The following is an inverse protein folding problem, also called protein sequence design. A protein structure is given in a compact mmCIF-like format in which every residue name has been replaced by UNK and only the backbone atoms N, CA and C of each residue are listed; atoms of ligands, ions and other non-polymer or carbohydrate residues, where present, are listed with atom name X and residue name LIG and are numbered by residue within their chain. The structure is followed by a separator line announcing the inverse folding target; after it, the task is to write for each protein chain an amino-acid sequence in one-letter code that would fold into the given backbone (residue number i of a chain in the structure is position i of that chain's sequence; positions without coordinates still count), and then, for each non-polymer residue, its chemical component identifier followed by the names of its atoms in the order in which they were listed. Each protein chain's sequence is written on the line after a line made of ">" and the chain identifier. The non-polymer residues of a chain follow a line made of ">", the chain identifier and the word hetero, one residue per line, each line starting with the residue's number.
data_IF_135429064603
#
_entry.id   IF_135429064603
#
_cell.length_a   1.000
_cell.length_b   1.000
_cell.length_c   1.000
_cell.angle_alpha   90.00
_cell.angle_beta   90.00
_cell.angle_gamma   90.00
#
_symmetry.space_group_name_H-M   'P 1'
#
loop_
_entity.id
_entity.type
_entity.pdbx_description
1 polymer ?
#
# COMPACT_ATOMS: atom_id res chain seq x y z
N UNK A 1 -17.06 -31.93 7.06
CA UNK A 1 -17.12 -31.41 6.84
C UNK A 1 -16.22 -30.18 6.82
N UNK A 2 -16.61 -30.29 7.02
CA UNK A 2 -15.83 -29.28 6.58
C UNK A 2 -15.54 -28.37 6.69
N UNK A 3 -15.78 -28.49 6.64
CA UNK A 3 -15.67 -27.15 7.19
C UNK A 3 -15.13 -26.78 6.72
N UNK A 4 -15.53 -26.38 6.49
CA UNK A 4 -15.71 -25.60 6.94
C UNK A 4 -14.91 -24.84 6.45
N UNK A 5 -14.81 -25.25 6.42
CA UNK A 5 -14.49 -24.40 6.61
C UNK A 5 -14.17 -23.52 6.52
N UNK A 6 -13.98 -23.71 6.31
CA UNK A 6 -14.06 -22.70 7.02
C UNK A 6 -13.32 -22.10 6.48
N UNK A 7 -13.74 -22.03 6.59
CA UNK A 7 -13.39 -21.29 6.27
C UNK A 7 -13.42 -20.50 6.65
N UNK A 8 -12.89 -20.92 6.23
CA UNK A 8 -13.60 -19.51 6.04
C UNK A 8 -13.76 -18.60 7.33
N UNK A 9 -13.85 -18.77 7.37
CA UNK A 9 -14.04 -17.36 8.67
C UNK A 9 -12.79 -16.07 8.49
N UNK A 10 -12.07 -16.44 8.39
CA UNK A 10 -10.52 -15.88 8.32
C UNK A 10 -10.51 -15.54 6.87
N UNK A 11 -10.13 -14.53 6.68
CA UNK A 11 -10.11 -13.75 5.10
C UNK A 11 -8.56 -13.80 4.98
N UNK A 12 -7.81 -14.27 4.23
CA UNK A 12 -6.43 -13.71 3.61
C UNK A 12 -6.58 -12.54 3.26
N UNK A 13 -5.07 -12.00 3.52
CA UNK A 13 -4.75 -10.50 2.63
C UNK A 13 -3.93 -11.41 0.78
N UNK A 14 -5.01 -10.47 -0.10
CA UNK A 14 -5.10 -10.40 -1.34
C UNK A 14 -3.57 -10.05 -1.49
N UNK A 15 -2.99 -10.64 -1.61
CA UNK A 15 -1.29 -9.63 -1.93
C UNK A 15 -1.08 -9.88 -3.72
N UNK A 16 -1.39 -10.42 -4.31
CA UNK A 16 -1.71 -10.11 -5.67
C UNK A 16 -2.45 -9.30 -6.28
N UNK A 17 -3.70 -8.99 -5.21
CA UNK A 17 -4.42 -7.06 -5.97
C UNK A 17 -3.37 -6.27 -5.57
N UNK A 18 -3.02 -6.71 -4.07
CA UNK A 18 -2.00 -5.42 -3.97
C UNK A 18 -1.08 -5.35 -5.37
N UNK A 19 -0.56 -6.16 -5.55
CA UNK A 19 0.92 -6.19 -6.74
C UNK A 19 0.05 -5.51 -7.82
N UNK A 20 -1.06 -6.13 -8.10
CA UNK A 20 -1.26 -5.99 -9.80
C UNK A 20 -2.24 -4.21 -9.65
N UNK A 21 -2.68 -3.80 -8.29
CA UNK A 21 -3.37 -2.24 -8.37
C UNK A 21 -2.18 -1.60 -7.59
N UNK A 22 -0.93 -1.93 -7.52
CA UNK A 22 -0.40 -0.73 -7.39
C UNK A 22 0.34 -0.61 -8.94
N UNK A 23 0.83 -1.68 -9.77
CA UNK A 23 1.53 -1.61 -11.21
C UNK A 23 0.58 -1.35 -11.96
N UNK A 24 -0.72 -1.74 -11.72
CA UNK A 24 -1.84 -0.54 -13.11
C UNK A 24 -2.49 0.30 -12.35
N UNK A 25 -1.98 0.65 -11.27
CA UNK A 25 -2.64 2.29 -10.83
C UNK A 25 -3.90 2.35 -10.94
N UNK A 26 -3.90 1.00 -10.36
CA UNK A 26 -5.67 0.88 -9.90
C UNK A 26 -5.95 1.36 -8.27
N UNK A 27 -6.52 2.66 -8.43
CA UNK A 27 -6.86 3.33 -6.93
C UNK A 27 -8.10 3.05 -6.59
N UNK A 28 -8.96 2.18 -7.21
CA UNK A 28 -10.14 1.91 -6.31
C UNK A 28 -10.05 0.71 -5.83
N UNK A 29 -9.08 -0.67 -6.68
CA UNK A 29 -8.90 -1.86 -6.06
C UNK A 29 -7.61 -1.75 -5.05
N UNK A 30 -6.97 -0.39 -4.92
CA UNK A 30 -5.94 -0.94 -3.94
C UNK A 30 -6.63 -0.06 -2.61
N UNK A 31 -7.73 0.92 -2.85
CA UNK A 31 -8.36 1.51 -1.88
C UNK A 31 -9.09 0.09 -0.77
N UNK A 32 -9.77 -0.93 -1.93
CA UNK A 32 -10.46 -1.75 -1.36
C UNK A 32 -10.26 -2.73 -0.40
N UNK A 33 -8.79 -2.55 -0.39
CA UNK A 33 -7.79 -3.51 0.19
C UNK A 33 -7.55 -2.99 1.79
N UNK A 34 -7.64 -1.32 1.80
CA UNK A 34 -7.86 -0.91 3.29
C UNK A 34 -9.20 -0.93 4.18
N UNK A 35 -8.55 -1.44 5.25
CA UNK A 35 -10.08 -0.97 6.35
C UNK A 35 -10.47 0.25 6.79
N UNK A 36 -11.82 0.35 6.78
CA UNK A 36 -12.49 1.87 7.03
C UNK A 36 -11.50 2.83 7.69
N UNK A 37 -11.25 2.14 8.94
CA UNK A 37 -9.61 3.44 9.48
C UNK A 37 -8.96 3.06 9.50
N UNK A 38 -8.34 2.82 7.90
CA UNK A 38 -7.03 2.31 8.05
C UNK A 38 -6.40 3.84 8.31
N UNK A 39 -4.98 3.70 8.24
CA UNK A 39 -3.80 4.65 8.83
C UNK A 39 -2.53 4.66 7.64
N UNK A 40 -2.11 5.72 6.73
CA UNK A 40 -1.41 5.49 6.52
C UNK A 40 -0.23 6.62 7.40
N UNK A 41 0.68 6.44 7.18
CA UNK A 41 2.23 7.01 7.90
C UNK A 41 3.19 7.19 6.87
N UNK A 42 3.57 8.23 5.82
CA UNK A 42 4.33 8.12 4.96
C UNK A 42 5.66 9.15 5.70
N UNK A 43 6.92 8.66 5.64
CA UNK A 43 8.14 9.48 5.21
C UNK A 43 8.63 9.63 4.38
N UNK A 44 8.57 11.02 3.32
CA UNK A 44 9.11 11.25 2.35
C UNK A 44 10.23 12.84 2.20
N UNK A 45 10.67 12.88 0.91
CA UNK A 45 11.86 13.93 0.91
C UNK A 45 10.72 15.62 1.51
N UNK A 46 9.65 15.40 1.82
CA UNK A 46 9.06 16.84 2.41
C UNK A 46 8.61 16.16 3.75
N UNK A 47 8.33 14.92 3.99
CA UNK A 47 7.99 14.65 5.47
C UNK A 47 8.39 13.93 6.16
N UNK A 48 9.70 14.31 7.47
CA UNK A 48 10.37 13.85 7.80
C UNK A 48 10.37 12.75 9.01
N UNK A 49 10.80 12.31 9.64
CA UNK A 49 10.82 11.00 10.18
C UNK A 49 9.81 11.76 11.69
N UNK A 50 10.60 12.65 11.88
CA UNK A 50 10.42 13.09 13.25
C UNK A 50 8.40 13.94 13.29
N UNK A 51 7.71 13.86 11.89
CA UNK A 51 7.11 14.56 11.28
C UNK A 51 6.16 14.04 10.07
N UNK A 52 6.30 12.69 10.36
CA UNK A 52 5.82 12.33 9.10
C UNK A 52 3.95 12.47 8.90
N UNK A 53 4.05 12.25 7.51
CA UNK A 53 2.35 12.42 6.93
C UNK A 53 1.62 11.70 7.04
N UNK A 54 0.94 12.03 7.96
CA UNK A 54 -0.35 11.21 8.60
C UNK A 54 -1.53 10.93 7.84
N UNK A 55 -2.39 10.34 6.95
CA UNK A 55 -3.59 9.91 6.73
C UNK A 55 -4.16 9.11 6.86
N UNK A 56 -5.53 9.76 7.19
CA UNK A 56 -6.25 8.69 8.32
C UNK A 56 -7.97 8.65 7.63
N UNK A 57 -8.44 7.64 7.74
CA UNK A 57 -9.27 6.80 6.84
C UNK A 57 -9.80 6.40 5.69
N UNK A 58 -10.70 5.92 4.91
CA UNK A 58 -10.52 5.28 3.62
C UNK A 58 -10.62 6.59 3.11
N UNK A 59 -11.27 7.58 3.21
CA UNK A 59 -11.76 8.58 2.17
C UNK A 59 -10.51 9.45 2.18
N UNK A 60 -10.03 9.87 2.59
CA UNK A 60 -8.71 10.52 2.76
C UNK A 60 -7.56 9.51 2.16
N UNK A 61 -7.41 8.48 2.21
CA UNK A 61 -6.65 7.24 1.47
C UNK A 61 -6.92 7.44 0.35
N UNK A 62 -8.08 7.36 -0.10
CA UNK A 62 -8.82 7.23 -1.75
C UNK A 62 -8.30 8.40 -2.12
N UNK A 63 -8.32 9.66 -1.79
CA UNK A 63 -8.31 11.06 -1.82
C UNK A 63 -6.55 10.96 -2.69
N UNK A 64 -5.51 10.22 -1.43
CA UNK A 64 -3.90 10.11 -1.71
C UNK A 64 -3.74 8.72 -2.95
N UNK A 65 -4.51 8.06 -2.73
CA UNK A 65 -4.39 7.05 -4.06
C UNK A 65 -5.08 7.47 -5.28
N UNK A 66 -5.68 8.52 -5.60
CA UNK A 66 -6.34 9.00 -6.91
C UNK A 66 -5.32 9.60 -7.31
N UNK A 67 -4.78 10.66 -6.17
CA UNK A 67 -3.70 11.51 -6.58
C UNK A 67 -2.24 10.61 -7.06
N UNK A 68 -1.95 9.69 -6.61
CA UNK A 68 -0.49 9.09 -7.17
C UNK A 68 -0.93 8.30 -8.21
N UNK A 69 -2.37 7.72 -8.28
CA UNK A 69 -2.17 6.45 -9.25
C UNK A 69 -2.94 7.39 -10.53
N UNK A 70 -2.93 8.42 -10.47
CA UNK A 70 -2.91 9.46 -12.04
C UNK A 70 -2.03 9.99 -12.18
N UNK A 71 -1.31 9.97 -11.60
CA UNK A 71 0.12 10.61 -12.27
C UNK A 71 0.53 9.83 -12.86
N UNK A 72 1.50 10.56 -13.88
CA UNK A 72 2.23 10.06 -15.39
C UNK A 72 3.23 9.16 -14.76
N UNK A 73 3.10 8.17 -14.00
CA UNK A 73 4.61 7.31 -13.35
C UNK A 73 4.60 5.95 -13.49
N UNK A 74 5.57 5.09 -13.73
CA UNK A 74 5.35 3.67 -13.38
C UNK A 74 5.64 3.17 -12.17
N UNK A 75 4.75 1.88 -11.73
CA UNK A 75 5.24 1.67 -10.52
C UNK A 75 5.67 0.02 -10.48
N UNK A 76 6.89 -0.72 -10.07
CA UNK A 76 6.88 -2.47 -10.15
C UNK A 76 7.13 -2.57 -8.63
N UNK A 77 6.51 -3.62 -7.98
CA UNK A 77 6.96 -3.85 -6.67
C UNK A 77 8.15 -5.00 -7.33
N UNK A 78 8.83 -5.14 -6.50
CA UNK A 78 10.32 -5.63 -6.57
C UNK A 78 10.40 -7.03 -5.43
N UNK A 79 10.03 -6.78 -4.42
CA UNK A 79 10.01 -7.64 -3.23
C UNK A 79 8.50 -7.38 -2.73
N UNK A 80 7.76 -8.37 -2.38
CA UNK A 80 6.61 -8.74 -1.29
C UNK A 80 7.07 -10.21 -0.37
N UNK A 81 6.47 -9.93 0.93
CA UNK A 81 6.41 -10.97 1.63
C UNK A 81 5.17 -10.37 2.51
N UNK A 82 4.70 -11.81 2.89
CA UNK A 82 3.26 -11.56 3.50
C UNK A 82 3.01 -12.38 4.69
N UNK A 83 3.04 -12.62 5.52
CA UNK A 83 2.67 -13.11 6.92
C UNK A 83 1.17 -12.94 7.38
N UNK A 84 1.31 -13.46 8.70
CA UNK A 84 -0.54 -13.99 8.72
C UNK A 84 -1.19 -12.85 9.16
N UNK A 85 -0.39 -11.71 9.98
CA UNK A 85 -1.18 -10.38 10.60
C UNK A 85 -0.57 -9.00 9.79
N UNK A 86 0.75 -8.86 8.49
CA UNK A 86 1.33 -8.02 8.54
C UNK A 86 2.00 -8.60 7.14
N UNK A 87 2.57 -7.62 6.17
CA UNK A 87 3.34 -7.91 4.96
C UNK A 87 4.06 -6.42 4.72
N UNK A 88 5.38 -6.93 4.23
CA UNK A 88 6.29 -5.85 3.85
C UNK A 88 6.48 -5.89 1.86
N UNK A 89 6.48 -5.00 1.39
CA UNK A 89 7.10 -4.69 0.12
C UNK A 89 8.29 -3.57 -0.40
N UNK A 90 9.13 -3.53 -1.03
CA UNK A 90 9.71 -2.76 -1.45
C UNK A 90 9.06 -2.36 -3.31
N UNK A 91 9.24 -1.13 -3.60
CA UNK A 91 8.40 -1.11 -5.08
C UNK A 91 9.02 0.38 -4.88
N UNK A 92 9.09 -0.11 -7.07
CA UNK A 92 10.73 1.30 -7.41
C UNK A 92 9.69 1.86 -8.82
N UNK A 93 9.42 3.11 -8.39
CA UNK A 93 8.57 4.04 -9.38
C UNK A 93 9.47 4.83 -10.00
N UNK A 94 8.92 5.29 -11.31
CA UNK A 94 9.79 6.26 -12.11
C UNK A 94 8.80 7.23 -12.90
N UNK A 95 8.91 8.57 -12.86
CA UNK A 95 8.76 9.87 -13.60
C UNK A 95 8.55 9.42 -14.96
N UNK A 96 8.15 10.34 -15.93
CA UNK A 96 8.63 10.23 -17.25
C UNK A 96 10.27 11.37 -17.83
N UNK A 97 10.36 12.07 -16.77
CA UNK A 97 11.60 12.61 -16.86
C UNK A 97 13.25 11.30 -16.55
N UNK A 98 12.17 10.31 -16.12
CA UNK A 98 13.45 9.13 -15.46
C UNK A 98 13.53 9.66 -14.01
N UNK A 99 13.39 10.73 -13.30
CA UNK A 99 13.46 10.18 -12.16
C UNK A 99 12.99 9.42 -11.23
N UNK A 100 13.57 8.32 -10.14
CA UNK A 100 13.48 7.52 -9.25
C UNK A 100 12.86 7.96 -8.17
N UNK A 101 11.94 6.91 -7.38
CA UNK A 101 11.49 7.22 -6.39
C UNK A 101 11.59 5.35 -6.07
N UNK A 102 12.19 5.06 -4.63
CA UNK A 102 12.27 3.64 -4.39
C UNK A 102 11.45 3.81 -2.86
N UNK A 103 10.20 2.91 -2.63
CA UNK A 103 9.70 2.67 -1.89
C UNK A 103 10.22 1.59 -0.77
N UNK A 104 9.33 1.84 0.48
CA UNK A 104 9.85 0.64 1.13
C UNK A 104 8.55 0.61 2.68
N UNK A 105 7.46 -0.59 2.47
CA UNK A 105 6.77 -0.36 3.40
C UNK A 105 6.38 -1.54 4.09
N UNK A 106 5.75 -1.58 5.30
CA UNK A 106 5.16 -2.20 6.31
C UNK A 106 3.49 -2.10 6.28
N UNK A 107 2.79 -3.17 6.24
CA UNK A 107 1.56 -3.71 6.75
C UNK A 107 1.19 -4.07 7.57
N UNK A 108 0.34 -3.20 8.24
CA UNK A 108 -0.63 -4.10 9.70
C UNK A 108 -1.48 -4.97 8.76
N UNK A 109 -2.16 -6.19 8.91
CA UNK A 109 -3.54 -6.91 8.66
C UNK A 109 -4.12 -7.29 9.41
N UNK A 110 -5.49 -7.04 9.54
CA UNK A 110 -6.88 -7.48 10.39
C UNK A 110 -7.47 -7.86 8.97
N UNK A 111 -8.50 -9.34 9.35
CA UNK A 111 -9.47 -9.82 8.56
C UNK A 111 -9.00 -9.57 6.96
N UNK A 112 -7.61 -9.91 6.90
CA UNK A 112 -7.70 -9.79 5.26
C UNK A 112 -7.47 -7.83 4.78
N UNK A 113 -7.35 -6.98 5.83
CA UNK A 113 -7.57 -5.83 5.39
C UNK A 113 -6.20 -5.36 5.65
N UNK A 114 -5.86 -3.84 4.87
CA UNK A 114 -4.73 -3.07 5.55
C UNK A 114 -5.02 -2.48 6.85
N UNK A 115 -4.84 -2.17 7.75
CA UNK A 115 -5.58 -1.68 9.38
C UNK A 115 -4.14 -0.14 9.05
N UNK A 116 -2.71 -0.44 8.54
CA UNK A 116 -2.13 0.47 8.96
C UNK A 116 -0.90 0.10 7.58
N UNK A 117 -0.62 1.09 7.27
CA UNK A 117 0.94 1.26 6.05
C UNK A 117 1.89 2.23 6.64
N UNK A 118 3.08 1.66 7.04
CA UNK A 118 4.00 2.86 7.38
C UNK A 118 5.26 2.95 6.10
N UNK A 119 5.41 3.61 5.18
CA UNK A 119 6.30 3.21 4.49
C UNK A 119 7.30 4.92 4.04
N UNK A 120 8.20 4.50 3.80
CA UNK A 120 9.65 5.21 3.42
C UNK A 120 9.97 5.87 1.86
N UNK A 121 9.87 6.74 1.94
CA UNK A 121 10.41 6.64 0.33
C UNK A 121 11.70 7.69 0.28
N UNK A 122 12.37 7.32 -0.99
CA UNK A 122 13.88 7.83 -1.02
C UNK A 122 13.69 8.27 -2.43
N UNK A 123 13.83 9.41 -2.46
CA UNK A 123 13.88 9.88 -4.35
C UNK A 123 14.81 10.50 -4.70
N UNK A 124 15.03 10.52 -6.23
CA UNK A 124 16.21 11.03 -6.91
C UNK A 124 16.17 12.62 -6.56
N UNK A 125 17.30 13.44 -6.60
CA UNK A 125 17.11 14.43 -6.82
C UNK A 125 17.54 15.37 -8.07
#
# INVERSE_FOLDING_TARGET
>A
MSTSQMTSTSQSFDAEALRRSIEERDAETLLSLYAEDAELHVVDRYDQPSHPRIIRGRAAIGEYYADVCGRDMTHKIERLVVGDDSAAFVQACQYPSGARVLCAAVLDLKDGLITRLSGVQAWDE
#
